data_IF_697591723897
#
_entry.id   IF_697591723897
#
_cell.length_a   1.000
_cell.length_b   1.000
_cell.length_c   1.000
_cell.angle_alpha   90.00
_cell.angle_beta   90.00
_cell.angle_gamma   90.00
#
_symmetry.space_group_name_H-M   'P 1'
#
loop_
_entity.id
_entity.type
_entity.pdbx_description
1 polymer ?
#
# COMPACT_ATOMS: atom_id res chain seq x y z
N UNK A 1 -73.08 6.74 30.52
CA UNK A 1 -72.63 7.35 29.96
C UNK A 1 -71.45 8.11 29.10
N UNK A 2 -70.87 7.77 27.92
CA UNK A 2 -69.40 7.68 27.76
C UNK A 2 -69.20 9.34 27.39
N UNK A 3 -67.84 9.58 27.89
CA UNK A 3 -67.25 10.83 27.35
C UNK A 3 -65.65 10.21 26.74
N UNK A 4 -65.71 10.26 25.44
CA UNK A 4 -63.64 9.98 24.90
C UNK A 4 -62.90 10.87 24.91
N UNK A 5 -61.88 10.44 24.91
CA UNK A 5 -60.69 11.06 23.82
C UNK A 5 -59.94 12.13 25.17
N UNK A 6 -58.53 11.63 25.51
CA UNK A 6 -57.33 12.13 25.18
C UNK A 6 -56.45 11.05 25.03
N UNK A 7 -55.71 10.68 23.62
CA UNK A 7 -54.67 10.26 23.47
C UNK A 7 -53.28 10.62 24.82
N UNK A 8 -52.79 9.79 25.19
CA UNK A 8 -51.17 9.91 25.43
C UNK A 8 -50.62 8.65 24.98
N UNK A 9 -50.43 7.97 23.87
CA UNK A 9 -49.52 6.66 23.65
C UNK A 9 -47.96 6.94 24.13
N UNK A 10 -47.95 6.42 24.78
CA UNK A 10 -46.47 6.80 25.45
C UNK A 10 -45.41 5.76 24.48
N UNK A 11 -45.27 5.99 23.25
CA UNK A 11 -44.62 5.69 22.51
C UNK A 11 -43.35 6.02 23.40
N UNK A 12 -42.48 5.72 24.22
CA UNK A 12 -41.15 6.18 24.74
C UNK A 12 -40.13 5.23 23.49
N UNK A 13 -40.28 6.01 22.60
CA UNK A 13 -39.38 5.91 21.30
C UNK A 13 -37.82 6.31 21.97
N UNK A 14 -37.25 4.66 22.80
CA UNK A 14 -36.23 4.55 23.05
C UNK A 14 -35.37 4.88 22.15
N UNK A 15 -35.44 5.34 21.25
CA UNK A 15 -34.15 5.49 20.24
C UNK A 15 -32.54 5.65 20.74
N UNK A 16 -32.56 4.39 21.27
CA UNK A 16 -31.00 4.23 21.60
C UNK A 16 -30.27 3.89 20.57
N UNK A 17 -29.62 5.44 19.83
CA UNK A 17 -29.06 5.65 18.61
C UNK A 17 -27.59 5.54 19.86
N UNK A 18 -27.19 4.12 18.95
CA UNK A 18 -25.87 3.10 18.79
C UNK A 18 -25.39 4.03 18.24
N UNK A 19 -24.81 5.17 18.63
CA UNK A 19 -23.66 5.73 18.33
C UNK A 19 -22.55 5.00 18.64
N UNK A 20 -22.61 3.52 18.18
CA UNK A 20 -21.21 2.80 17.93
C UNK A 20 -20.27 3.94 17.08
N UNK A 21 -19.82 4.73 18.28
CA UNK A 21 -18.15 5.06 17.75
C UNK A 21 -17.31 4.10 17.37
N UNK A 22 -17.35 3.49 16.57
CA UNK A 22 -16.29 2.63 16.10
C UNK A 22 -15.29 3.71 15.98
N UNK A 23 -14.13 4.21 17.30
CA UNK A 23 -12.99 4.92 16.95
C UNK A 23 -12.23 3.67 15.94
N UNK A 24 -12.52 3.28 15.05
CA UNK A 24 -11.83 3.31 13.11
C UNK A 24 -10.64 3.54 14.37
N UNK A 25 -9.22 2.81 14.67
CA UNK A 25 -8.06 3.06 14.92
C UNK A 25 -7.64 3.17 13.81
N UNK A 26 -7.38 4.93 13.97
CA UNK A 26 -6.52 5.79 12.68
C UNK A 26 -5.05 5.13 13.14
N UNK A 27 -4.76 4.01 12.11
CA UNK A 27 -3.39 3.92 12.11
C UNK A 27 -2.72 5.51 11.12
N UNK A 28 -2.29 6.16 11.76
CA UNK A 28 -1.28 6.79 11.66
C UNK A 28 -0.59 6.61 10.55
N UNK A 29 -0.46 7.20 9.92
CA UNK A 29 0.69 7.44 8.54
C UNK A 29 -0.19 7.37 7.27
N UNK A 30 -0.30 8.85 6.57
CA UNK A 30 -0.33 9.47 5.19
C UNK A 30 0.50 8.67 4.41
N UNK A 31 0.13 7.84 4.09
CA UNK A 31 0.19 7.72 2.87
C UNK A 31 -0.05 7.35 1.37
N UNK A 32 0.38 6.99 0.19
CA UNK A 32 -0.06 7.04 -0.96
C UNK A 32 -0.75 5.22 -1.08
N UNK A 33 -1.90 5.26 -1.07
CA UNK A 33 -2.12 3.61 -1.17
C UNK A 33 -1.57 2.90 -2.92
N UNK A 34 -0.94 1.67 -2.40
CA UNK A 34 -0.50 1.02 -3.42
C UNK A 34 -0.61 -0.64 -3.39
N UNK A 35 -0.51 -1.01 -4.47
CA UNK A 35 -0.12 -2.45 -4.68
C UNK A 35 0.98 -3.21 -4.38
N UNK A 36 1.87 -3.86 -3.61
CA UNK A 36 2.94 -3.75 -3.85
C UNK A 36 2.91 -5.49 -4.27
N UNK A 37 3.61 -5.49 -5.68
CA UNK A 37 4.34 -7.04 -5.73
C UNK A 37 5.59 -7.33 -5.34
N UNK A 38 6.40 -8.68 -5.97
CA UNK A 38 7.67 -9.14 -5.56
C UNK A 38 7.69 -9.03 -7.09
N UNK A 39 9.86 -8.87 -7.40
CA UNK A 39 10.08 -8.31 -8.60
C UNK A 39 11.79 -9.01 -8.08
N UNK A 40 12.33 -9.61 -8.95
CA UNK A 40 13.71 -9.94 -9.27
C UNK A 40 14.77 -9.42 -9.94
N UNK A 41 15.43 -8.35 -9.23
CA UNK A 41 16.47 -7.40 -9.98
C UNK A 41 18.22 -7.87 -10.17
N UNK A 42 18.16 -9.03 -10.23
CA UNK A 42 19.10 -10.11 -10.86
C UNK A 42 18.84 -10.31 -12.58
N UNK A 43 20.06 -10.29 -13.00
CA UNK A 43 20.42 -10.79 -14.34
C UNK A 43 19.56 -12.04 -14.91
N UNK A 44 18.36 -12.19 -15.85
CA UNK A 44 17.87 -13.44 -15.70
C UNK A 44 16.37 -13.70 -14.91
N UNK A 45 16.25 -12.85 -14.25
CA UNK A 45 14.81 -13.02 -13.25
C UNK A 45 13.80 -12.08 -14.14
N UNK A 46 12.71 -12.31 -13.43
CA UNK A 46 11.18 -11.36 -14.35
C UNK A 46 11.51 -9.84 -14.04
N UNK A 47 12.42 -9.10 -13.74
CA UNK A 47 12.60 -7.34 -13.84
C UNK A 47 13.09 -7.90 -15.17
N UNK A 48 13.83 -8.33 -15.44
CA UNK A 48 14.05 -7.98 -17.40
C UNK A 48 15.44 -7.76 -17.70
N UNK A 49 15.21 -6.56 -18.03
CA UNK A 49 16.44 -5.85 -18.33
C UNK A 49 16.88 -4.85 -16.86
N UNK A 50 18.41 -4.00 -17.17
CA UNK A 50 18.81 -3.04 -16.47
C UNK A 50 18.20 -2.12 -15.64
N UNK A 51 18.34 -1.77 -14.50
CA UNK A 51 17.67 -0.60 -13.80
C UNK A 51 17.54 0.94 -14.37
N UNK A 52 16.14 1.04 -14.86
CA UNK A 52 16.38 2.66 -15.66
C UNK A 52 16.97 3.47 -14.53
N UNK A 53 17.13 3.38 -13.45
CA UNK A 53 18.02 4.33 -13.01
C UNK A 53 19.32 4.63 -13.02
N UNK A 54 20.20 3.71 -13.32
CA UNK A 54 21.37 3.85 -13.01
C UNK A 54 22.15 2.28 -14.22
N UNK A 55 21.24 1.94 -14.80
CA UNK A 55 21.61 0.77 -15.97
C UNK A 55 22.13 -0.36 -15.43
N UNK A 56 21.84 -0.96 -14.02
CA UNK A 56 22.58 -1.88 -13.35
C UNK A 56 21.68 -2.87 -13.13
N UNK A 57 21.85 -4.49 -12.85
CA UNK A 57 21.26 -5.63 -12.02
C UNK A 57 21.63 -4.91 -10.28
N UNK A 58 20.61 -5.07 -9.63
CA UNK A 58 20.84 -5.57 -8.11
C UNK A 58 20.52 -6.51 -7.73
N UNK A 59 20.94 -6.67 -6.03
CA UNK A 59 20.75 -8.09 -5.69
C UNK A 59 19.24 -8.10 -4.83
N UNK A 60 18.59 -9.32 -5.15
CA UNK A 60 16.79 -8.93 -4.30
C UNK A 60 17.42 -9.27 -2.61
N UNK A 61 18.66 -9.15 -1.73
CA UNK A 61 18.88 -9.04 -0.90
C UNK A 61 18.94 -7.77 -0.65
N UNK A 62 18.90 -6.57 -1.41
CA UNK A 62 18.69 -5.23 -1.15
C UNK A 62 17.52 -4.84 -0.73
N UNK A 63 17.21 -3.56 -0.26
CA UNK A 63 15.84 -3.38 0.33
C UNK A 63 16.00 -1.88 -0.98
N UNK A 64 14.82 -2.71 -2.47
CA UNK A 64 14.88 -1.65 -3.47
C UNK A 64 13.18 -2.06 -3.83
N UNK A 65 13.71 -0.69 -4.78
CA UNK A 65 11.91 -1.27 -5.48
C UNK A 65 12.11 -0.51 -7.09
N UNK A 66 10.86 -0.97 -7.71
CA UNK A 66 10.76 -0.43 -9.17
C UNK A 66 9.88 0.30 -8.37
N UNK A 67 9.34 1.52 -9.31
CA UNK A 67 7.69 2.36 -8.95
C UNK A 67 7.09 2.20 -10.55
N UNK A 68 5.67 2.35 -10.65
CA UNK A 68 4.90 2.80 -11.86
C UNK A 68 5.37 4.01 -12.55
N UNK A 69 5.17 4.32 -13.61
CA UNK A 69 5.29 5.28 -14.15
C UNK A 69 5.30 6.78 -13.82
N UNK A 70 3.90 6.91 -13.24
CA UNK A 70 3.66 8.04 -12.84
C UNK A 70 4.42 8.31 -11.16
N UNK A 71 4.78 7.29 -10.43
CA UNK A 71 5.42 7.31 -9.21
C UNK A 71 7.33 7.49 -9.65
N UNK A 72 7.76 7.13 -10.12
CA UNK A 72 9.12 7.03 -10.70
C UNK A 72 9.37 8.32 -11.29
N UNK A 73 8.24 9.23 -11.93
CA UNK A 73 8.29 9.95 -12.76
C UNK A 73 9.34 10.88 -13.10
N UNK A 74 9.80 10.38 -14.00
CA UNK A 74 11.09 10.36 -15.37
C UNK A 74 12.48 10.49 -14.39
N UNK A 75 12.25 9.23 -13.34
CA UNK A 75 13.70 9.27 -12.57
C UNK A 75 14.04 10.64 -11.38
N UNK A 76 12.96 11.19 -11.68
CA UNK A 76 12.93 12.30 -10.21
C UNK A 76 12.92 11.64 -8.66
N UNK A 77 13.00 10.32 -8.41
CA UNK A 77 12.90 9.37 -7.83
C UNK A 77 13.84 8.24 -7.42
N UNK A 78 14.76 8.55 -8.43
CA UNK A 78 16.11 7.64 -8.40
C UNK A 78 16.79 7.82 -6.99
N UNK A 79 17.04 6.52 -7.06
CA UNK A 79 18.31 6.62 -5.49
C UNK A 79 17.59 7.13 -4.10
N UNK A 80 16.42 7.72 -4.38
CA UNK A 80 15.49 8.10 -3.18
C UNK A 80 14.58 7.08 -2.35
N UNK A 81 15.03 6.98 -1.33
CA UNK A 81 14.16 6.43 -0.33
C UNK A 81 12.49 6.72 -0.55
N UNK A 82 12.31 5.59 -0.35
CA UNK A 82 10.41 5.61 0.07
C UNK A 82 10.06 4.63 1.00
N UNK A 83 9.29 5.30 2.45
CA UNK A 83 9.09 4.41 3.07
C UNK A 83 7.28 3.67 2.80
N UNK A 84 7.54 2.29 2.88
CA UNK A 84 6.34 1.17 2.56
C UNK A 84 5.43 0.78 3.66
N UNK A 85 4.82 0.98 4.22
CA UNK A 85 4.01 0.27 5.42
C UNK A 85 2.78 -0.62 4.07
N UNK A 86 2.61 -1.88 5.41
CA UNK A 86 1.93 -2.93 5.28
C UNK A 86 0.68 -3.09 5.99
N UNK A 87 -0.15 -3.06 4.84
CA UNK A 87 -1.86 -2.66 5.28
C UNK A 87 -2.05 -4.07 5.80
N UNK A 88 -2.03 -5.39 5.66
CA UNK A 88 -2.23 -6.50 6.25
C UNK A 88 -1.83 -6.60 8.19
N UNK A 89 -0.16 -5.57 8.45
CA UNK A 89 0.60 -6.05 9.63
C UNK A 89 0.81 -5.05 10.16
N UNK A 90 0.76 -3.72 9.78
CA UNK A 90 1.21 -2.26 10.22
C UNK A 90 2.71 -2.24 10.16
N UNK A 91 3.46 -3.24 10.05
CA UNK A 91 4.94 -2.80 9.53
C UNK A 91 5.08 -2.02 8.66
N UNK A 92 6.74 -1.16 8.98
CA UNK A 92 7.16 -0.17 8.03
C UNK A 92 8.55 -0.89 7.14
N UNK A 93 8.98 -0.47 6.04
CA UNK A 93 9.99 -0.57 5.50
C UNK A 93 10.76 0.62 4.69
N UNK A 94 11.91 1.14 4.77
CA UNK A 94 12.29 1.99 3.49
C UNK A 94 13.02 0.58 2.48
N UNK A 95 12.63 1.34 1.52
CA UNK A 95 13.05 0.92 0.29
C UNK A 95 14.11 2.04 -0.68
N UNK A 96 15.19 1.53 -1.54
CA UNK A 96 15.50 2.87 -2.49
C UNK A 96 14.82 1.95 -3.63
N UNK A 97 14.67 3.39 -4.44
CA UNK A 97 14.03 3.36 -5.62
C UNK A 97 14.87 3.21 -6.84
N UNK A 98 15.54 1.96 -7.33
CA UNK A 98 16.30 2.04 -9.00
C UNK A 98 15.32 1.56 -9.81
N UNK A 99 14.47 1.53 -10.10
CA UNK A 99 14.07 1.41 -11.44
C UNK A 99 12.25 1.88 -11.95
N UNK A 100 11.43 1.90 -12.81
CA UNK A 100 10.39 2.42 -13.29
C UNK A 100 9.74 0.70 -13.75
N UNK A 101 8.80 0.55 -13.02
CA UNK A 101 7.78 -0.24 -13.51
C UNK A 101 6.88 0.42 -14.28
N UNK A 102 7.20 0.14 -15.91
CA UNK A 102 6.95 1.07 -17.03
C UNK A 102 5.18 0.43 -17.29
N UNK A 103 4.19 1.39 -16.98
CA UNK A 103 2.89 0.93 -17.14
C UNK A 103 2.20 0.96 -18.31
N UNK A 104 3.44 1.55 -19.58
CA UNK A 104 2.74 1.44 -21.01
C UNK A 104 2.89 0.40 -21.26
N UNK A 105 3.94 -0.78 -20.49
CA UNK A 105 4.51 -1.97 -21.06
C UNK A 105 3.98 -3.34 -19.79
N UNK A 106 2.85 -2.97 -19.39
CA UNK A 106 2.25 -4.11 -18.62
C UNK A 106 2.08 -3.61 -17.20
N UNK A 107 2.49 -2.95 -16.48
CA UNK A 107 2.60 -2.53 -15.07
C UNK A 107 1.03 -1.73 -14.87
N UNK A 108 0.90 -1.86 -13.54
CA UNK A 108 -0.55 -1.07 -13.72
C UNK A 108 0.22 0.22 -12.84
N UNK A 109 -0.72 0.95 -12.72
CA UNK A 109 -0.72 2.58 -12.63
C UNK A 109 -0.37 2.90 -10.55
N UNK A 110 -0.23 1.91 -10.16
CA UNK A 110 -0.34 2.22 -8.55
C UNK A 110 1.02 0.89 -7.75
N UNK A 111 1.65 0.61 -8.90
CA UNK A 111 2.65 -0.85 -8.10
C UNK A 111 3.74 -0.37 -7.60
N UNK A 112 4.42 -0.66 -6.76
CA UNK A 112 5.32 -0.62 -5.54
C UNK A 112 6.32 -2.21 -5.76
N UNK A 113 6.86 -2.03 -6.94
CA UNK A 113 7.14 -3.79 -7.30
C UNK A 113 8.94 -3.68 -6.71
N UNK A 114 8.54 -4.52 -5.81
CA UNK A 114 9.65 -4.51 -4.68
C UNK A 114 10.62 -5.72 -4.44
N UNK A 115 11.90 -6.12 -4.23
CA UNK A 115 12.97 -7.20 -4.04
C UNK A 115 12.60 -7.78 -2.72
N UNK A 116 12.55 -9.36 -3.16
CA UNK A 116 12.44 -10.31 -1.48
C UNK A 116 13.33 -9.67 -0.41
N UNK A 117 14.20 -8.85 -0.25
CA UNK A 117 14.42 -8.76 1.34
C UNK A 117 13.49 -7.24 1.83
N UNK A 118 13.05 -6.67 0.54
CA UNK A 118 11.48 -5.77 1.29
C UNK A 118 9.91 -6.35 1.65
N UNK A 119 9.83 -7.43 0.90
CA UNK A 119 8.84 -8.95 1.76
C UNK A 119 9.19 -9.27 2.94
N UNK A 120 10.52 -9.36 2.90
CA UNK A 120 11.24 -10.12 4.25
C UNK A 120 11.11 -8.90 5.46
N UNK A 121 11.43 -8.30 5.06
CA UNK A 121 11.97 -7.22 6.19
C UNK A 121 10.07 -6.61 6.86
N UNK A 122 9.22 -6.68 6.05
CA UNK A 122 7.83 -6.28 6.37
C UNK A 122 7.31 -7.36 6.74
N UNK A 123 7.76 -8.89 6.67
CA UNK A 123 7.04 -10.15 7.72
C UNK A 123 6.12 -10.46 6.77
N UNK A 124 6.28 -10.54 5.05
CA UNK A 124 4.99 -10.93 4.40
C UNK A 124 5.81 -12.13 3.27
N UNK A 125 4.94 -13.38 3.03
CA UNK A 125 5.16 -14.33 1.91
C UNK A 125 4.74 -13.85 0.85
N UNK A 126 6.30 -13.72 0.17
CA UNK A 126 6.37 -13.37 -1.62
C UNK A 126 4.95 -14.42 -2.04
N UNK A 127 4.95 -15.51 -1.95
CA UNK A 127 4.29 -16.75 -2.94
C UNK A 127 2.16 -16.04 -2.90
N UNK A 128 2.35 -15.45 -1.82
CA UNK A 128 0.77 -14.56 -2.19
C UNK A 128 0.96 -13.38 -3.53
N UNK A 129 1.96 -13.18 -4.01
CA UNK A 129 2.44 -12.42 -5.32
C UNK A 129 1.84 -10.99 -5.04
N UNK A 130 0.76 -10.63 -4.58
CA UNK A 130 0.09 -9.04 -4.51
C UNK A 130 0.09 -9.07 -3.04
N UNK A 131 0.02 -7.55 -2.35
CA UNK A 131 -0.10 -7.15 -0.94
C UNK A 131 -0.48 -5.85 -1.13
N UNK A 132 -1.92 -5.26 -0.54
CA UNK A 132 -2.17 -3.59 -0.44
C UNK A 132 -1.02 -3.22 0.76
N UNK A 133 -0.15 -2.00 0.47
CA UNK A 133 0.25 -1.07 0.98
C UNK A 133 -0.21 0.26 1.00
N UNK A 134 0.69 0.88 2.23
CA UNK A 134 0.93 2.45 1.87
C UNK A 134 2.43 2.55 1.44
N UNK A 135 2.53 3.84 0.65
CA UNK A 135 4.34 4.29 0.66
C UNK A 135 4.48 6.02 0.73
N UNK A 136 5.11 6.50 0.99
CA UNK A 136 5.55 7.60 0.99
C UNK A 136 7.21 7.94 0.93
N UNK A 137 7.47 9.09 -0.07
CA UNK A 137 8.64 9.27 0.44
C UNK A 137 9.39 9.91 1.50
N UNK A 138 10.69 9.20 1.89
CA UNK A 138 11.32 9.18 3.19
C UNK A 138 12.35 10.27 3.64
#
# INVERSE_FOLDING_TARGET
MANAKIVLVAVAIVAVLHVSCAAARRHGGGGIPAVMTVNGFRRGEEGGGPAACDGHFHSDGDRITALSTRWFANGQRCHKKIRITSARNGRSVEATVVDECDSRRGCKDNVVDASKAVWEALGLDTNVGEVPVTWSDA
#
